data_IF_830547721628
#
_entry.id   IF_830547721628
#
_cell.length_a   1.000
_cell.length_b   1.000
_cell.length_c   1.000
_cell.angle_alpha   90.00
_cell.angle_beta   90.00
_cell.angle_gamma   90.00
#
_symmetry.space_group_name_H-M   'P 1'
#
loop_
_entity.id
_entity.type
_entity.pdbx_description
1 polymer ?
#
# COMPACT_ATOMS: atom_id res chain seq x y z
N UNK A 1 12.56 -20.68 -5.10
CA UNK A 1 11.21 -19.38 -5.25
C UNK A 1 9.80 -19.88 -6.01
N UNK A 2 8.52 -20.54 -5.77
CA UNK A 2 7.54 -20.61 -6.35
C UNK A 2 7.42 -19.19 -7.62
N UNK A 3 6.41 -19.79 -8.09
CA UNK A 3 5.88 -18.12 -9.22
C UNK A 3 4.69 -17.37 -7.99
N UNK A 4 4.50 -17.86 -6.80
CA UNK A 4 3.84 -16.98 -6.16
C UNK A 4 4.24 -16.05 -5.23
N UNK A 5 5.36 -17.08 -4.65
CA UNK A 5 6.44 -15.85 -3.94
C UNK A 5 6.95 -14.78 -4.98
N UNK A 6 7.27 -15.03 -6.11
CA UNK A 6 7.86 -13.80 -7.10
C UNK A 6 6.85 -12.64 -7.00
N UNK A 7 5.53 -13.16 -7.58
CA UNK A 7 4.11 -12.22 -7.50
C UNK A 7 4.07 -11.52 -6.50
N UNK A 8 3.83 -12.21 -5.42
CA UNK A 8 3.77 -11.35 -3.78
C UNK A 8 5.20 -10.37 -3.87
N UNK A 9 6.35 -10.84 -4.01
CA UNK A 9 7.53 -9.81 -3.55
C UNK A 9 7.25 -8.83 -4.63
N UNK A 10 7.03 -8.70 -5.87
CA UNK A 10 7.10 -8.17 -6.67
C UNK A 10 5.95 -6.85 -6.82
N UNK A 11 4.99 -7.52 -6.39
CA UNK A 11 3.60 -6.79 -6.29
C UNK A 11 4.01 -5.70 -5.19
N UNK A 12 4.16 -6.39 -3.68
CA UNK A 12 4.91 -5.87 -2.83
C UNK A 12 5.82 -4.47 -3.09
N UNK A 13 6.95 -4.80 -3.88
CA UNK A 13 8.01 -3.24 -4.36
C UNK A 13 7.06 -2.42 -5.26
N UNK A 14 6.01 -2.83 -6.06
CA UNK A 14 5.47 -2.03 -6.91
C UNK A 14 4.43 -0.94 -5.37
N UNK A 15 3.79 -1.46 -4.75
CA UNK A 15 3.23 -0.68 -3.54
C UNK A 15 3.90 0.15 -3.07
N UNK A 16 4.91 -0.37 -2.50
CA UNK A 16 6.28 0.88 -1.99
C UNK A 16 6.70 1.28 -2.48
N UNK A 17 7.13 1.15 -4.05
CA UNK A 17 7.42 2.22 -4.54
C UNK A 17 6.41 3.35 -5.31
N UNK A 18 5.33 2.53 -5.45
CA UNK A 18 3.61 3.69 -5.57
C UNK A 18 3.74 4.86 -4.13
N UNK A 19 3.82 4.21 -3.47
CA UNK A 19 3.72 4.94 -1.86
C UNK A 19 4.75 5.83 -1.66
N UNK A 20 6.01 5.55 -2.23
CA UNK A 20 6.75 6.12 -1.47
C UNK A 20 6.91 7.52 -3.08
N UNK A 21 6.83 7.13 -3.96
CA UNK A 21 6.72 8.34 -5.20
C UNK A 21 5.56 9.16 -4.68
N UNK A 22 4.09 8.34 -4.86
CA UNK A 22 3.28 9.11 -5.34
C UNK A 22 2.24 9.85 -3.88
N UNK A 23 2.68 9.30 -2.87
CA UNK A 23 2.10 10.00 -1.52
C UNK A 23 3.16 10.80 -0.63
N UNK A 24 4.38 9.68 -0.38
CA UNK A 24 5.12 10.06 0.38
C UNK A 24 6.18 11.37 0.03
N UNK A 25 6.74 11.61 -1.06
CA UNK A 25 7.27 12.35 -2.29
C UNK A 25 6.48 13.74 -1.59
N UNK A 26 5.52 13.38 -2.26
CA UNK A 26 4.75 14.87 -2.29
C UNK A 26 4.32 15.87 -0.93
N UNK A 27 4.40 14.90 -0.18
CA UNK A 27 4.02 14.86 1.67
C UNK A 27 5.33 15.81 1.92
N UNK A 28 5.78 14.95 1.59
CA UNK A 28 7.59 15.79 2.27
C UNK A 28 7.92 17.10 1.15
N UNK A 29 7.96 17.65 -0.14
CA UNK A 29 7.63 18.52 -0.73
C UNK A 29 6.61 19.40 -0.41
N UNK A 30 5.79 19.25 0.13
CA UNK A 30 4.86 20.03 0.68
C UNK A 30 4.76 20.87 1.94
N UNK A 31 6.14 20.26 3.02
CA UNK A 31 6.15 20.94 4.46
C UNK A 31 7.27 21.46 4.56
N UNK A 32 7.48 23.07 4.94
CA UNK A 32 9.45 23.67 5.58
C UNK A 32 10.10 22.78 6.24
N UNK A 33 9.05 22.49 7.64
CA UNK A 33 9.78 21.84 9.01
C UNK A 33 9.46 20.58 9.06
N UNK A 34 10.47 19.91 9.88
CA UNK A 34 11.13 18.70 9.51
C UNK A 34 9.89 17.98 10.53
N UNK A 35 9.31 18.45 11.41
CA UNK A 35 8.21 18.10 12.46
C UNK A 35 6.94 17.54 12.25
N UNK A 36 6.73 18.70 10.48
CA UNK A 36 5.80 18.90 9.87
C UNK A 36 5.81 17.56 8.60
N UNK A 37 6.82 17.47 8.26
CA UNK A 37 6.99 16.36 7.58
C UNK A 37 6.86 15.16 8.03
N UNK A 38 7.52 14.91 9.58
CA UNK A 38 7.09 13.40 10.28
C UNK A 38 5.56 13.18 10.56
N UNK A 39 5.06 14.42 10.96
CA UNK A 39 3.44 13.82 11.38
C UNK A 39 2.56 13.63 9.97
N UNK A 40 3.20 14.26 8.53
CA UNK A 40 2.83 13.73 7.54
C UNK A 40 3.32 12.33 7.16
N UNK A 41 4.16 12.17 7.12
CA UNK A 41 4.83 10.69 7.00
C UNK A 41 3.82 9.64 7.69
N UNK A 42 3.26 10.11 8.88
CA UNK A 42 2.72 8.87 9.82
C UNK A 42 1.73 8.99 9.18
N UNK A 43 0.66 10.31 8.97
CA UNK A 43 -0.55 10.45 8.31
C UNK A 43 -0.40 9.45 7.21
N UNK A 44 0.61 9.51 6.25
CA UNK A 44 0.77 8.76 4.86
C UNK A 44 0.20 7.21 5.36
N UNK A 45 0.94 7.10 6.04
CA UNK A 45 0.83 5.10 6.50
C UNK A 45 -0.52 4.78 7.01
N UNK A 46 -1.33 5.62 7.44
CA UNK A 46 -2.78 5.79 7.31
C UNK A 46 -3.39 4.85 5.86
N UNK A 47 -3.40 6.26 5.03
CA UNK A 47 -3.08 5.64 3.62
C UNK A 47 -3.09 4.23 3.08
N UNK A 48 -2.01 3.94 3.34
CA UNK A 48 -0.82 2.47 3.26
C UNK A 48 -2.00 1.92 3.82
N UNK A 49 -2.50 1.47 4.82
CA UNK A 49 -3.01 0.78 5.64
C UNK A 49 -4.47 0.80 4.88
N UNK A 50 -4.98 1.90 4.65
CA UNK A 50 -6.59 1.64 3.89
C UNK A 50 -5.94 1.13 2.47
N UNK A 51 -5.35 1.40 2.10
CA UNK A 51 -5.31 0.97 0.32
C UNK A 51 -4.88 -0.73 0.68
N UNK A 52 -4.12 -0.94 1.34
CA UNK A 52 -3.95 -2.65 1.97
C UNK A 52 -5.07 -3.19 2.42
N UNK A 53 -5.18 -2.61 3.26
CA UNK A 53 -7.28 -3.28 3.29
C UNK A 53 -7.74 -3.35 2.87
N UNK A 54 -8.31 -2.27 2.08
CA UNK A 54 -9.09 -2.63 0.24
C UNK A 54 -8.25 -3.42 -0.55
N UNK A 55 -7.28 -3.36 -1.15
CA UNK A 55 -6.91 -4.89 -1.71
C UNK A 55 -6.88 -5.85 -1.15
N UNK A 56 -6.98 -6.36 0.32
CA UNK A 56 -6.81 -7.38 0.85
C UNK A 56 -8.47 -7.84 0.60
N UNK A 57 -9.31 -6.96 0.81
CA UNK A 57 -10.86 -7.21 0.89
C UNK A 57 -11.28 -7.17 -0.30
N UNK A 58 -10.80 -7.09 -1.38
CA UNK A 58 -11.12 -7.00 -3.18
C UNK A 58 -10.74 -8.76 -3.05
N UNK A 59 -9.16 -8.67 -2.97
CA UNK A 59 -8.85 -10.07 -2.99
C UNK A 59 -9.59 -11.03 -2.58
N UNK A 60 -9.96 -10.88 -1.11
CA UNK A 60 -10.45 -11.98 -0.74
C UNK A 60 -12.02 -11.90 -1.05
N UNK A 61 -12.59 -11.01 -1.55
CA UNK A 61 -14.03 -11.05 -2.19
C UNK A 61 -13.96 -12.13 -3.49
N UNK A 62 -12.73 -11.45 -4.28
CA UNK A 62 -12.60 -12.20 -5.54
C UNK A 62 -12.17 -14.12 -5.50
N UNK A 63 -11.56 -14.14 -3.87
CA UNK A 63 -11.31 -15.36 -3.57
C UNK A 63 -13.01 -16.27 -3.18
N UNK A 64 -13.29 -15.59 -2.76
CA UNK A 64 -14.83 -15.88 -2.21
C UNK A 64 -15.54 -16.46 -3.46
N UNK A 65 -15.79 -16.30 -3.80
CA UNK A 65 -16.46 -16.11 -5.38
C UNK A 65 -16.07 -17.25 -6.19
N UNK A 66 -15.02 -17.28 -6.09
CA UNK A 66 -14.37 -18.63 -6.63
C UNK A 66 -14.33 -19.90 -5.97
N UNK A 67 -14.19 -20.21 -5.07
CA UNK A 67 -14.45 -21.02 -4.15
C UNK A 67 -15.67 -21.53 -3.49
N UNK A 68 -16.27 -21.33 -4.16
CA UNK A 68 -17.84 -21.16 -3.65
C UNK A 68 -18.13 -21.14 -2.93
N UNK A 69 -17.81 -20.26 -1.80
CA UNK A 69 -18.60 -19.99 -0.62
C UNK A 69 -19.79 -18.66 -0.92
N UNK A 70 -19.95 -18.09 -1.91
CA UNK A 70 -20.95 -17.15 -2.44
C UNK A 70 -22.18 -17.59 -2.61
#
# INVERSE_FOLDING_TARGET
MSSIEIALLLGGLVVLAGYGGLILAPAWTSYGRIWEKLAASFLSLFMLVTLVALGVAVGLAVFWSYAGLA
#
